data_IF_784648622925
#
_entry.id   IF_784648622925
#
_cell.length_a   1.000
_cell.length_b   1.000
_cell.length_c   1.000
_cell.angle_alpha   90.00
_cell.angle_beta   90.00
_cell.angle_gamma   90.00
#
_symmetry.space_group_name_H-M   'P 1'
#
loop_
_entity.id
_entity.type
_entity.pdbx_description
1 polymer ?
#
# COMPACT_ATOMS: atom_id res chain seq x y z
N UNK A 1 9.17 -27.15 -8.97
CA UNK A 1 9.13 -25.43 -9.15
C UNK A 1 9.77 -25.18 -7.58
N UNK A 2 10.84 -25.04 -7.97
CA UNK A 2 11.90 -24.63 -6.67
C UNK A 2 11.91 -23.23 -6.88
N UNK A 3 11.64 -22.52 -5.76
CA UNK A 3 11.83 -20.77 -5.20
C UNK A 3 10.69 -20.35 -4.61
N UNK A 4 9.35 -21.12 -4.78
CA UNK A 4 8.22 -20.40 -4.07
C UNK A 4 8.57 -20.82 -2.47
N UNK A 5 8.94 -19.46 -1.74
CA UNK A 5 8.78 -20.09 -0.46
C UNK A 5 7.78 -19.02 0.14
N UNK A 6 6.57 -19.03 0.69
CA UNK A 6 5.88 -18.66 1.29
C UNK A 6 5.73 -17.49 1.92
N UNK A 7 5.73 -16.24 1.26
CA UNK A 7 5.71 -14.73 2.15
C UNK A 7 7.15 -13.88 0.85
N UNK A 8 7.72 -14.65 0.07
CA UNK A 8 8.67 -13.93 -0.10
C UNK A 8 7.47 -13.24 -1.73
N UNK A 9 7.49 -11.51 -1.45
CA UNK A 9 6.66 -11.12 -2.76
C UNK A 9 7.69 -11.41 -4.13
N UNK A 10 6.93 -12.15 -4.54
CA UNK A 10 7.65 -12.80 -5.92
C UNK A 10 7.17 -11.98 -7.12
N UNK A 11 5.71 -10.89 -7.23
CA UNK A 11 5.61 -9.94 -8.32
C UNK A 11 5.13 -8.74 -7.52
N UNK A 12 6.15 -7.29 -7.71
CA UNK A 12 5.98 -6.37 -7.58
C UNK A 12 5.25 -5.53 -8.66
N UNK A 13 4.11 -4.79 -8.35
CA UNK A 13 3.44 -4.21 -9.25
C UNK A 13 3.74 -2.55 -8.88
N UNK A 14 4.23 -2.09 -9.59
CA UNK A 14 4.76 -0.69 -9.95
C UNK A 14 3.32 -0.13 -10.44
N UNK A 15 3.26 1.17 -9.98
CA UNK A 15 1.93 2.11 -10.40
C UNK A 15 3.10 3.83 -10.22
N UNK A 16 3.28 4.49 -11.19
CA UNK A 16 4.09 5.27 -11.13
C UNK A 16 2.94 6.00 -11.47
N UNK A 17 2.57 7.42 -11.13
CA UNK A 17 2.03 8.39 -11.51
C UNK A 17 2.83 9.15 -12.54
N UNK A 18 2.08 9.68 -13.90
CA UNK A 18 2.86 10.52 -14.45
C UNK A 18 2.10 11.63 -14.25
N UNK A 19 1.53 12.20 -13.81
CA UNK A 19 0.88 13.38 -13.53
C UNK A 19 1.01 13.58 -12.04
N UNK A 20 1.52 14.83 -12.02
CA UNK A 20 1.60 15.54 -10.24
C UNK A 20 -0.05 15.84 -10.42
N UNK A 21 -0.65 15.14 -9.49
CA UNK A 21 -2.38 15.79 -9.32
C UNK A 21 -1.98 16.86 -7.85
N UNK A 22 -2.34 17.87 -8.20
CA UNK A 22 -2.48 19.16 -6.88
C UNK A 22 -3.40 18.63 -6.06
N UNK A 23 -2.76 17.95 -4.97
CA UNK A 23 -3.66 17.87 -3.67
C UNK A 23 -4.20 19.12 -3.46
N UNK A 24 -5.09 19.48 -3.99
CA UNK A 24 -5.90 20.31 -3.09
C UNK A 24 -7.44 19.98 -1.80
N UNK A 25 -6.33 18.62 -1.08
CA UNK A 25 -6.97 18.42 -0.09
C UNK A 25 -5.61 17.20 0.61
N UNK A 26 -6.30 17.27 1.75
CA UNK A 26 -5.01 16.75 2.79
C UNK A 26 -4.02 15.08 2.30
N UNK A 27 -4.60 14.30 1.44
CA UNK A 27 -3.84 13.34 0.98
C UNK A 27 -4.86 12.48 -0.27
N UNK A 28 -4.46 11.32 -0.69
CA UNK A 28 -4.87 10.08 -2.10
C UNK A 28 -5.01 8.90 -1.40
N UNK A 29 -6.23 8.25 -1.60
CA UNK A 29 -6.33 7.08 -1.05
C UNK A 29 -6.72 6.11 -2.31
N UNK A 30 -6.08 4.70 -1.73
CA UNK A 30 -5.65 3.71 -2.75
C UNK A 30 -6.88 2.43 -2.37
N UNK A 31 -7.89 2.36 -2.89
CA UNK A 31 -8.47 0.90 -2.53
C UNK A 31 -7.54 -0.77 -3.44
N UNK A 32 -6.87 -1.37 -2.78
CA UNK A 32 -6.34 -2.50 -3.35
C UNK A 32 -7.42 -3.31 -2.66
N UNK A 33 -7.26 -4.94 -4.24
CA UNK A 33 -8.41 -5.77 -4.39
C UNK A 33 -7.37 -6.72 -4.80
N UNK A 34 -7.83 -7.76 -4.19
CA UNK A 34 -7.34 -9.15 -4.98
C UNK A 34 -7.39 -9.16 -6.45
N UNK A 35 -6.46 -9.40 -6.69
CA UNK A 35 -6.02 -9.94 -8.81
C UNK A 35 -6.57 -11.32 -9.29
N UNK A 36 -7.64 -11.20 -10.14
CA UNK A 36 -7.77 -12.81 -10.70
C UNK A 36 -8.47 -13.77 -9.54
N UNK A 37 -9.49 -12.98 -8.96
CA UNK A 37 -10.66 -14.39 -8.75
C UNK A 37 -12.17 -14.55 -8.92
N UNK A 38 -13.12 -14.99 -9.21
CA UNK A 38 -14.41 -15.07 -9.59
C UNK A 38 -14.72 -14.04 -8.23
N UNK A 39 -14.24 -13.86 -7.37
CA UNK A 39 -14.58 -13.20 -6.34
C UNK A 39 -13.66 -11.93 -5.71
N UNK A 40 -13.93 -11.40 -6.39
CA UNK A 40 -13.41 -9.73 -6.43
C UNK A 40 -13.46 -8.79 -4.75
N UNK A 41 -12.07 -9.70 -4.29
CA UNK A 41 -11.90 -9.19 -2.17
C UNK A 41 -11.53 -8.11 -2.14
N UNK A 42 -11.65 -6.80 -1.55
CA UNK A 42 -11.40 -5.94 -1.49
C UNK A 42 -10.40 -6.45 0.14
N UNK A 43 -8.56 -6.34 -0.57
CA UNK A 43 -7.99 -6.16 1.00
C UNK A 43 -7.40 -5.20 2.15
N UNK A 44 -7.99 -3.79 1.43
CA UNK A 44 -7.98 -3.00 2.15
C UNK A 44 -8.29 -1.64 1.39
N UNK A 45 -7.54 -0.54 2.44
CA UNK A 45 -7.47 1.14 1.50
C UNK A 45 -5.72 1.50 2.36
N UNK A 46 -5.33 1.90 1.77
CA UNK A 46 -3.87 2.66 1.75
C UNK A 46 -4.00 4.14 1.69
N UNK A 47 -4.12 5.15 2.76
CA UNK A 47 -4.09 6.58 2.72
C UNK A 47 -2.86 7.28 2.89
N UNK A 48 -1.94 7.66 1.58
CA UNK A 48 -0.87 8.65 1.86
C UNK A 48 -1.18 9.86 2.23
N UNK A 49 -1.41 10.83 3.07
CA UNK A 49 -1.58 12.34 3.34
C UNK A 49 -0.19 12.73 3.70
N UNK A 50 -0.41 13.79 4.54
CA UNK A 50 0.71 14.78 5.38
C UNK A 50 1.58 14.32 6.56
N UNK A 51 0.62 12.95 7.10
CA UNK A 51 0.63 12.42 8.33
C UNK A 51 1.80 11.08 8.11
N UNK A 52 1.55 10.74 6.63
CA UNK A 52 2.43 9.37 6.75
C UNK A 52 1.29 8.86 5.59
N UNK A 53 1.56 7.18 6.07
CA UNK A 53 0.79 6.09 5.53
C UNK A 53 0.15 5.54 6.59
N UNK A 54 -1.28 5.69 5.78
CA UNK A 54 -2.38 4.11 6.93
C UNK A 54 -2.82 3.48 6.21
N UNK A 55 -2.38 2.29 6.46
CA UNK A 55 -3.37 1.30 6.20
C UNK A 55 -4.31 0.68 6.81
N UNK A 56 -5.52 0.96 6.15
CA UNK A 56 -6.81 0.10 6.77
C UNK A 56 -7.05 -1.52 5.91
N UNK A 57 -7.29 -2.57 6.96
CA UNK A 57 -7.78 -3.79 6.42
C UNK A 57 -9.28 -4.01 6.11
N UNK A 58 -9.40 -4.37 4.85
CA UNK A 58 -10.85 -4.66 5.02
C UNK A 58 -11.59 -5.56 5.70
N UNK A 59 -12.66 -4.82 6.33
CA UNK A 59 -13.74 -5.84 7.76
C UNK A 59 -12.33 -5.69 8.81
N UNK A 60 -11.23 -4.80 8.97
CA UNK A 60 -10.51 -5.42 10.11
C UNK A 60 -10.50 -3.67 11.00
N UNK A 61 -10.07 -4.34 12.23
CA UNK A 61 -10.93 -3.16 13.42
C UNK A 61 -9.54 -2.30 13.33
N UNK A 62 -8.30 -3.01 13.28
CA UNK A 62 -7.25 -1.96 13.44
C UNK A 62 -6.79 -1.43 12.18
N UNK A 63 -5.95 0.02 12.15
CA UNK A 63 -5.19 0.58 11.14
C UNK A 63 -3.90 0.67 11.61
N UNK A 64 -2.87 0.58 10.71
CA UNK A 64 -1.86 0.30 10.73
C UNK A 64 -1.39 1.60 10.01
N UNK A 65 -0.74 2.81 10.94
CA UNK A 65 0.16 3.65 10.64
C UNK A 65 1.56 3.94 10.98
N UNK A 66 1.69 4.33 9.75
CA UNK A 66 3.78 4.94 9.96
C UNK A 66 4.05 6.83 9.46
N UNK A 67 4.65 7.30 9.84
CA UNK A 67 5.25 8.12 9.83
C UNK A 67 6.02 8.52 8.19
N UNK A 68 5.79 9.43 7.72
CA UNK A 68 7.55 9.45 7.06
C UNK A 68 8.60 9.18 7.40
N UNK A 69 9.11 9.13 8.57
CA UNK A 69 10.44 9.53 9.36
C UNK A 69 10.68 7.70 8.93
N UNK A 70 9.54 7.01 9.53
CA UNK A 70 9.85 5.45 9.44
C UNK A 70 9.22 4.83 8.82
N UNK A 71 8.71 5.32 7.28
CA UNK A 71 8.53 5.24 6.27
C UNK A 71 10.28 4.92 5.54
N UNK A 72 10.92 6.28 5.99
CA UNK A 72 12.06 6.52 5.01
C UNK A 72 13.66 5.62 5.34
N UNK A 73 13.17 5.27 6.55
CA UNK A 73 14.20 3.57 7.61
C UNK A 73 13.65 2.68 6.56
N UNK A 74 12.79 2.50 5.47
CA UNK A 74 12.53 1.27 5.01
C UNK A 74 13.57 1.11 4.29
N UNK A 75 13.92 2.33 2.98
CA UNK A 75 14.73 2.28 2.03
C UNK A 75 16.06 3.40 2.61
N UNK A 76 16.69 2.93 3.44
CA UNK A 76 17.58 3.59 4.36
C UNK A 76 18.72 2.08 4.20
N UNK A 77 20.05 2.51 3.29
CA UNK A 77 20.99 1.13 2.54
C UNK A 77 21.22 0.69 4.40
N UNK A 78 21.94 -0.66 4.48
CA UNK A 78 22.39 -1.16 6.46
C UNK A 78 23.76 -0.56 6.06
#
# INVERSE_FOLDING_TARGET
MKGRQQGRPTKWVSATMKEHVSVGKPGVKFEVWEKWKKNRRKLGTLTISVGGLRWRPHKGKRSKQRSWDAFAEWFAPE
#
